data_IF_183790217573
#
_entry.id   IF_183790217573
#
_cell.length_a   1.000
_cell.length_b   1.000
_cell.length_c   1.000
_cell.angle_alpha   90.00
_cell.angle_beta   90.00
_cell.angle_gamma   90.00
#
_symmetry.space_group_name_H-M   'P 1'
#
loop_
_entity.id
_entity.type
_entity.pdbx_description
1 polymer ?
#
# COMPACT_ATOMS: atom_id res chain seq x y z
N UNK A 1 11.44 -11.88 -7.71
CA UNK A 1 11.18 -11.01 -8.44
C UNK A 1 10.28 -10.39 -6.59
N UNK A 2 11.05 -9.39 -6.15
CA UNK A 2 10.82 -8.78 -4.93
C UNK A 2 9.41 -7.53 -5.07
N UNK A 3 8.53 -7.01 -4.25
CA UNK A 3 7.59 -5.89 -4.80
C UNK A 3 8.08 -4.93 -5.39
N UNK A 4 9.27 -4.36 -4.86
CA UNK A 4 9.59 -3.11 -5.82
C UNK A 4 10.01 -3.84 -6.99
N UNK A 5 10.86 -4.99 -7.68
CA UNK A 5 10.86 -4.93 -9.12
C UNK A 5 9.59 -4.91 -9.54
N UNK A 6 8.88 -5.69 -9.29
CA UNK A 6 7.46 -5.79 -9.98
C UNK A 6 6.50 -4.65 -9.92
N UNK A 7 6.91 -3.71 -9.14
CA UNK A 7 6.27 -2.30 -9.49
C UNK A 7 7.16 -1.56 -10.12
N UNK A 8 8.64 -1.67 -10.13
CA UNK A 8 9.29 -0.83 -11.36
C UNK A 8 8.84 -1.74 -12.87
N UNK A 9 8.56 -2.79 -12.92
CA UNK A 9 8.06 -3.81 -14.23
C UNK A 9 6.44 -2.70 -14.61
N UNK A 10 6.08 -2.74 -13.62
CA UNK A 10 4.42 -2.37 -13.95
C UNK A 10 4.22 -1.03 -14.63
N UNK A 11 5.09 -0.36 -13.85
CA UNK A 11 5.44 1.49 -13.87
C UNK A 11 5.93 1.21 -15.57
N UNK A 12 6.78 0.81 -15.91
CA UNK A 12 7.68 0.83 -16.84
C UNK A 12 7.03 0.38 -18.04
N UNK A 13 5.95 -0.47 -18.08
CA UNK A 13 4.79 -1.02 -18.82
C UNK A 13 3.90 -0.30 -19.04
N UNK A 14 3.30 0.53 -18.16
CA UNK A 14 2.40 1.77 -18.36
C UNK A 14 2.88 3.00 -18.16
N UNK A 15 4.29 3.12 -19.19
CA UNK A 15 5.09 4.33 -19.71
C UNK A 15 5.28 5.01 -18.75
N UNK A 16 5.80 4.99 -17.36
CA UNK A 16 6.19 5.69 -16.60
C UNK A 16 7.36 5.12 -16.36
N UNK A 17 8.56 6.41 -16.32
CA UNK A 17 9.87 6.48 -15.96
C UNK A 17 10.48 6.69 -14.32
N UNK A 18 10.70 5.39 -13.99
CA UNK A 18 11.17 5.48 -12.57
C UNK A 18 12.69 5.64 -12.38
N UNK A 19 13.36 6.70 -11.84
CA UNK A 19 14.58 6.38 -11.06
C UNK A 19 14.88 6.69 -9.96
N UNK A 20 15.89 6.26 -9.58
CA UNK A 20 16.62 6.51 -8.05
C UNK A 20 16.79 7.82 -8.21
N UNK A 21 16.88 8.50 -7.18
CA UNK A 21 17.56 10.23 -7.14
C UNK A 21 18.12 10.48 -6.16
N UNK A 22 18.92 11.29 -5.71
CA UNK A 22 19.43 12.08 -4.43
C UNK A 22 18.66 12.89 -4.05
N UNK A 23 17.46 12.39 -3.63
CA UNK A 23 16.48 13.29 -2.73
C UNK A 23 16.80 13.58 -1.64
N UNK A 24 16.37 14.96 -1.35
CA UNK A 24 16.52 15.39 0.44
C UNK A 24 15.77 15.81 1.46
N UNK A 25 14.56 16.05 0.54
CA UNK A 25 13.32 16.77 1.26
C UNK A 25 11.99 15.67 1.37
N UNK A 26 12.29 13.75 0.80
CA UNK A 26 11.08 13.45 0.46
C UNK A 26 11.81 11.97 -0.08
N UNK A 27 11.11 11.26 0.39
CA UNK A 27 11.45 9.61 -0.51
C UNK A 27 11.06 9.20 -1.57
N UNK A 28 10.10 10.04 -1.73
CA UNK A 28 9.57 9.94 -3.47
C UNK A 28 9.22 11.16 -4.15
N UNK A 29 9.19 11.12 -5.24
CA UNK A 29 8.63 12.51 -6.31
C UNK A 29 7.98 12.01 -7.07
N UNK A 30 6.72 12.37 -7.72
CA UNK A 30 6.17 12.59 -8.80
C UNK A 30 5.97 13.58 -9.70
N UNK A 31 6.56 13.54 -10.98
CA UNK A 31 6.14 14.92 -11.64
C UNK A 31 6.18 14.53 -13.36
N UNK A 32 4.82 14.49 -13.43
CA UNK A 32 4.07 14.28 -15.12
C UNK A 32 4.29 12.33 -14.54
N UNK A 33 4.66 11.47 -16.28
CA UNK A 33 4.99 10.33 -16.26
C UNK A 33 6.13 9.95 -15.21
N UNK A 34 7.26 10.62 -14.61
CA UNK A 34 8.47 10.47 -14.43
C UNK A 34 8.42 10.56 -12.69
N UNK A 35 8.96 9.38 -11.81
CA UNK A 35 8.78 9.36 -10.72
C UNK A 35 10.34 8.97 -10.21
N UNK A 36 10.84 9.87 -8.99
CA UNK A 36 11.89 9.80 -8.29
C UNK A 36 11.60 8.79 -7.18
N UNK A 37 12.62 8.05 -6.84
CA UNK A 37 12.48 7.39 -5.34
C UNK A 37 14.30 7.63 -4.80
N UNK A 38 14.13 8.28 -3.75
CA UNK A 38 15.36 8.28 -3.09
C UNK A 38 16.14 7.19 -3.13
N UNK A 39 17.20 7.73 -3.66
CA UNK A 39 18.53 6.62 -3.98
C UNK A 39 19.09 5.79 -2.36
N UNK A 40 18.98 6.61 -1.29
CA UNK A 40 19.72 6.04 -0.10
C UNK A 40 18.77 5.29 0.90
N UNK A 41 17.60 4.64 0.17
CA UNK A 41 17.05 4.26 1.12
C UNK A 41 17.10 2.72 1.60
N UNK A 42 17.48 2.41 2.66
CA UNK A 42 18.56 0.95 2.40
C UNK A 42 17.76 -0.39 2.37
N UNK A 43 16.53 -0.06 2.24
CA UNK A 43 15.74 -1.57 2.12
C UNK A 43 14.68 -1.88 0.79
N UNK A 44 14.37 -2.33 0.30
CA UNK A 44 13.97 -2.99 -0.67
C UNK A 44 12.53 -2.80 -0.70
N UNK A 45 12.00 -3.23 0.61
CA UNK A 45 10.53 -3.19 0.84
C UNK A 45 10.03 -1.73 1.42
N UNK A 46 11.03 -1.16 1.86
CA UNK A 46 10.63 0.71 1.85
C UNK A 46 10.71 1.13 1.00
N UNK A 47 11.88 1.16 -0.45
CA UNK A 47 11.67 1.27 -1.96
C UNK A 47 10.43 1.14 -2.80
N UNK A 48 9.83 -0.11 -2.37
CA UNK A 48 8.30 -0.37 -2.80
C UNK A 48 7.02 -0.12 -2.25
N UNK A 49 6.88 0.09 -0.38
CA UNK A 49 6.02 0.91 -0.28
C UNK A 49 5.96 2.61 -1.32
N UNK A 50 7.54 3.02 -1.03
CA UNK A 50 7.48 4.55 -1.44
C UNK A 50 7.05 4.35 -3.04
N UNK A 51 7.02 3.35 -3.93
CA UNK A 51 7.05 3.77 -5.20
C UNK A 51 5.53 3.94 -5.55
N UNK A 52 4.92 2.72 -4.67
CA UNK A 52 3.30 2.07 -4.32
C UNK A 52 3.01 3.74 -4.08
N UNK A 53 3.19 4.27 -3.22
CA UNK A 53 2.42 5.87 -2.80
C UNK A 53 2.40 6.49 -4.26
N UNK A 54 3.71 6.41 -4.70
CA UNK A 54 4.03 7.64 -5.85
C UNK A 54 3.34 7.21 -6.78
N UNK A 55 3.01 5.33 -6.93
CA UNK A 55 2.21 5.21 -8.21
C UNK A 55 0.87 5.60 -7.61
N UNK A 56 0.36 5.31 -6.59
CA UNK A 56 -0.75 5.96 -6.12
C UNK A 56 -1.24 7.16 -6.26
N UNK A 57 -0.70 7.85 -6.09
CA UNK A 57 -0.59 9.30 -6.78
C UNK A 57 -0.53 9.52 -8.16
N UNK A 58 -0.16 8.91 -8.88
CA UNK A 58 -0.59 8.41 -10.61
C UNK A 58 -1.46 8.32 -10.83
N UNK A 59 -2.10 7.05 -10.03
CA UNK A 59 -3.49 6.23 -10.61
C UNK A 59 -5.05 7.10 -10.22
N UNK A 60 -4.57 7.84 -8.89
CA UNK A 60 -5.72 8.45 -8.16
C UNK A 60 -5.85 9.67 -8.50
N UNK A 61 -4.89 10.24 -9.00
CA UNK A 61 -4.81 12.47 -9.48
C UNK A 61 -5.90 12.45 -10.45
N UNK A 62 -6.82 13.19 -10.31
CA UNK A 62 -7.87 13.24 -11.64
C UNK A 62 -7.76 14.91 -11.56
N UNK A 63 -7.36 15.89 -12.72
CA UNK A 63 -6.91 16.77 -12.72
C UNK A 63 -5.97 17.61 -12.52
N UNK A 64 -5.87 18.96 -12.58
CA UNK A 64 -4.47 19.98 -12.22
C UNK A 64 -4.78 20.06 -10.48
N UNK A 65 -2.92 19.16 -10.40
CA UNK A 65 -2.53 19.03 -9.12
C UNK A 65 -1.78 20.24 -8.71
N UNK A 66 -1.61 21.08 -9.55
CA UNK A 66 -1.28 22.59 -8.98
C UNK A 66 -2.02 23.34 -8.53
N UNK A 67 -4.03 23.19 -8.86
CA UNK A 67 -4.30 24.34 -8.13
C UNK A 67 -5.53 23.69 -6.98
N UNK A 68 -5.00 22.48 -6.30
CA UNK A 68 -5.35 22.00 -5.38
C UNK A 68 -5.74 22.79 -3.67
N UNK A 69 -6.26 22.80 -3.68
CA UNK A 69 -6.31 23.54 -1.89
C UNK A 69 -5.98 22.20 -1.34
N UNK A 70 -5.78 22.97 0.43
CA UNK A 70 -5.01 22.22 1.40
C UNK A 70 -6.41 20.54 1.27
N UNK A 71 -7.63 21.12 1.50
CA UNK A 71 -8.34 19.65 1.35
C UNK A 71 -8.36 18.95 0.39
N UNK A 72 -8.26 19.30 -0.97
CA UNK A 72 -8.40 18.61 -1.68
C UNK A 72 -6.75 17.60 -1.79
N UNK A 73 -5.41 18.23 -1.19
CA UNK A 73 -4.49 17.51 -0.66
C UNK A 73 -4.58 16.64 -0.21
N UNK A 74 -5.32 16.79 0.88
CA UNK A 74 -5.47 15.82 2.07
C UNK A 74 -6.17 14.55 1.44
N UNK A 75 -7.54 14.74 0.74
CA UNK A 75 -8.09 13.87 0.03
C UNK A 75 -7.65 12.83 -0.66
N UNK A 76 -6.41 13.42 -1.56
CA UNK A 76 -5.84 12.81 -3.15
C UNK A 76 -4.39 12.07 -1.73
N UNK A 77 -3.99 12.90 -1.16
CA UNK A 77 -3.31 11.52 -0.39
C UNK A 77 -3.96 10.95 0.36
N UNK A 78 -4.99 10.47 1.16
CA UNK A 78 -5.39 9.48 1.11
C UNK A 78 -5.87 8.15 0.39
N UNK A 79 -6.39 8.88 -0.74
CA UNK A 79 -6.46 8.09 -2.09
C UNK A 79 -5.77 7.33 -2.44
N UNK A 80 -3.95 7.84 -3.14
CA UNK A 80 -3.43 7.71 -3.39
C UNK A 80 -2.64 6.33 -2.25
N UNK A 81 -2.13 6.60 -0.51
CA UNK A 81 -2.34 6.00 0.39
C UNK A 81 -3.04 4.54 0.56
N UNK A 82 -4.25 4.29 0.21
CA UNK A 82 -5.07 3.48 0.03
C UNK A 82 -4.85 2.89 -1.29
N UNK A 83 -4.76 3.29 -2.21
CA UNK A 83 -4.24 2.59 -3.19
C UNK A 83 -3.13 1.74 -3.46
N UNK A 84 -1.78 1.95 -2.59
CA UNK A 84 -0.63 1.56 -2.62
C UNK A 84 -1.00 0.92 -1.65
N UNK A 85 -1.78 0.53 -0.80
CA UNK A 85 -2.30 -0.32 0.19
C UNK A 85 -3.20 -1.84 -0.10
N UNK A 86 -3.63 -1.19 -1.11
CA UNK A 86 -4.71 -1.79 -1.53
C UNK A 86 -3.50 -3.05 -3.03
N UNK A 87 -2.79 -2.24 -3.11
CA UNK A 87 -1.98 -2.79 -4.50
C UNK A 87 -0.82 -3.76 -3.85
N UNK A 88 -0.23 -3.81 -2.53
CA UNK A 88 0.81 -4.32 -1.75
C UNK A 88 0.15 -5.29 -0.96
N UNK A 89 -0.48 -5.09 -0.85
CA UNK A 89 -1.75 -5.88 0.46
C UNK A 89 -2.65 -6.53 0.65
N UNK A 90 -3.98 -5.63 0.60
CA UNK A 90 -4.86 -5.84 0.42
C UNK A 90 -5.76 -6.64 0.90
N UNK A 91 -7.39 -6.94 1.70
CA UNK A 91 -7.83 -7.92 2.12
C UNK A 91 -7.78 -8.86 2.17
N UNK A 92 -7.15 -9.62 0.78
CA UNK A 92 -6.55 -11.10 0.35
C UNK A 92 -5.23 -11.13 0.99
N UNK A 93 -4.55 -10.00 0.88
CA UNK A 93 -2.91 -9.97 1.47
C UNK A 93 -2.90 -10.65 2.96
N UNK A 94 -4.29 -9.78 3.88
CA UNK A 94 -4.02 -10.40 4.98
C UNK A 94 -4.45 -11.96 5.70
N UNK A 95 -5.56 -12.40 4.44
CA UNK A 95 -5.90 -13.27 4.59
C UNK A 95 -4.87 -14.50 4.41
N UNK A 96 -3.91 -14.18 3.43
CA UNK A 96 -3.17 -15.09 2.77
C UNK A 96 -2.12 -15.04 3.85
N UNK A 97 -1.48 -13.70 4.46
CA UNK A 97 -0.86 -13.72 5.73
C UNK A 97 -1.22 -14.80 6.95
N UNK A 98 -2.18 -14.60 7.13
CA UNK A 98 -2.84 -15.26 7.99
C UNK A 98 -2.85 -17.02 7.86
N UNK A 99 -3.47 -17.28 7.08
CA UNK A 99 -3.71 -18.77 6.26
C UNK A 99 -1.93 -19.13 6.24
N UNK A 100 -0.45 -18.19 6.13
CA UNK A 100 0.13 -18.81 6.02
C UNK A 100 0.89 -19.26 6.93
N UNK A 101 0.13 -18.19 8.70
CA UNK A 101 0.80 -18.84 10.13
C UNK A 101 1.34 -17.73 10.47
N UNK A 102 0.86 -16.70 10.03
CA UNK A 102 1.73 -15.17 10.74
C UNK A 102 1.04 -14.75 12.12
N UNK A 103 1.46 -14.86 12.89
CA UNK A 103 1.33 -14.38 14.23
C UNK A 103 1.02 -13.13 14.82
N UNK A 104 2.08 -12.41 14.18
CA UNK A 104 2.54 -11.16 14.44
C UNK A 104 2.52 -10.05 13.63
N UNK A 105 2.37 -8.64 13.42
CA UNK A 105 2.73 -7.79 12.65
C UNK A 105 4.05 -7.79 12.04
N UNK A 106 4.90 -8.29 12.60
CA UNK A 106 6.30 -8.51 12.14
C UNK A 106 6.37 -9.89 11.56
N UNK A 107 5.36 -10.65 11.25
CA UNK A 107 6.00 -11.99 10.24
C UNK A 107 4.78 -11.49 9.54
N UNK A 108 3.73 -11.00 9.44
CA UNK A 108 2.96 -10.39 8.26
C UNK A 108 4.02 -9.39 7.25
N UNK A 109 4.07 -8.63 7.78
CA UNK A 109 4.97 -7.16 7.60
C UNK A 109 6.11 -8.29 6.50
N UNK A 110 6.73 -9.22 6.58
CA UNK A 110 8.12 -10.17 6.31
C UNK A 110 7.16 -11.11 5.61
N UNK A 111 6.03 -12.01 5.35
CA UNK A 111 5.51 -12.54 4.34
C UNK A 111 4.89 -11.32 3.62
N UNK A 112 4.25 -10.58 3.50
CA UNK A 112 3.92 -9.42 2.53
C UNK A 112 4.76 -8.48 2.00
N UNK A 113 6.07 -8.92 2.82
CA UNK A 113 7.52 -7.73 1.57
C UNK A 113 7.56 -6.52 2.20
N UNK A 114 6.58 -5.52 2.88
CA UNK A 114 6.28 -4.64 3.06
C UNK A 114 7.38 -3.76 4.77
N UNK A 115 7.36 -2.87 4.91
CA UNK A 115 7.57 -2.52 6.25
C UNK A 115 6.64 -2.02 7.27
N UNK A 116 7.10 -2.47 8.28
CA UNK A 116 5.99 -2.82 9.83
C UNK A 116 5.14 -1.51 9.32
N UNK A 117 5.57 -0.31 9.37
CA UNK A 117 4.86 0.82 9.64
C UNK A 117 4.36 1.10 8.14
N UNK A 118 4.34 0.51 7.42
CA UNK A 118 3.45 0.39 5.88
C UNK A 118 2.39 -0.49 6.21
N UNK A 119 2.23 -1.65 7.09
CA UNK A 119 1.76 -2.63 7.09
C UNK A 119 0.48 -1.72 8.43
N UNK A 120 0.93 -0.76 9.36
CA UNK A 120 0.28 -0.87 10.06
C UNK A 120 -0.55 0.30 9.52
N UNK A 121 0.12 1.26 8.98
CA UNK A 121 -0.87 2.18 8.13
C UNK A 121 -1.92 1.44 7.24
N UNK A 122 -1.82 0.97 6.59
CA UNK A 122 -2.93 -0.19 5.95
C UNK A 122 -4.08 -0.20 6.90
N UNK A 123 -3.66 -1.30 7.66
CA UNK A 123 -4.48 -1.70 8.92
C UNK A 123 -5.49 -0.22 10.10
N UNK A 124 -5.06 0.87 9.61
CA UNK A 124 -5.37 1.93 10.53
C UNK A 124 -6.25 2.49 9.66
N UNK A 125 -6.14 2.47 8.13
CA UNK A 125 -6.78 2.91 7.17
C UNK A 125 -7.85 1.90 7.11
N UNK A 126 -7.69 0.78 7.03
CA UNK A 126 -8.82 -0.42 6.65
C UNK A 126 -9.78 -0.23 8.31
N UNK A 127 -9.21 -0.19 8.75
CA UNK A 127 -10.47 0.05 10.17
C UNK A 127 -11.19 1.06 9.77
N UNK A 128 -10.36 2.59 9.69
CA UNK A 128 -11.47 3.65 8.97
C UNK A 128 -12.44 3.82 8.37
N UNK A 129 -12.07 2.61 7.05
CA UNK A 129 -13.10 2.16 5.95
C UNK A 129 -14.00 1.30 6.32
N UNK A 130 -13.54 0.66 7.32
CA UNK A 130 -14.71 -0.99 7.45
C UNK A 130 -15.06 -1.02 8.74
N UNK A 131 -14.62 -0.10 9.76
CA UNK A 131 -15.36 -0.50 11.06
C UNK A 131 -14.75 -1.69 11.78
N UNK A 132 -15.70 -2.12 12.34
CA UNK A 132 -15.52 -3.79 13.30
C UNK A 132 -14.82 -4.63 12.11
N UNK A 133 -15.27 -4.91 11.09
CA UNK A 133 -15.00 -5.70 10.15
C UNK A 133 -15.25 -5.53 8.78
N UNK A 134 -15.18 -6.89 8.05
CA UNK A 134 -15.76 -7.14 6.75
C UNK A 134 -15.40 -8.36 6.04
N UNK A 135 -16.04 -8.88 4.90
CA UNK A 135 -16.03 -10.57 4.23
C UNK A 135 -15.55 -9.57 3.11
N UNK A 136 -14.32 -11.24 3.10
CA UNK A 136 -13.91 -11.42 1.63
C UNK A 136 -14.19 -12.70 1.13
N UNK A 137 -15.10 -13.35 0.23
CA UNK A 137 -15.66 -14.26 0.01
C UNK A 137 -16.19 -15.06 1.40
N UNK A 138 -15.41 -16.23 1.56
CA UNK A 138 -15.88 -17.00 2.56
C UNK A 138 -14.86 -17.24 3.92
N UNK A 139 -14.16 -15.70 3.94
CA UNK A 139 -13.28 -15.25 5.12
C UNK A 139 -13.86 -13.97 5.95
N UNK A 140 -14.01 -13.72 7.38
CA UNK A 140 -14.52 -12.64 7.82
C UNK A 140 -13.14 -12.04 8.49
N UNK A 141 -12.48 -10.65 8.11
CA UNK A 141 -11.49 -9.93 8.35
C UNK A 141 -11.93 -8.74 9.87
N UNK A 142 -11.77 -9.22 10.63
CA UNK A 142 -12.01 -7.83 11.75
C UNK A 142 -10.72 -6.98 12.28
N UNK A 143 -11.14 -5.93 12.23
CA UNK A 143 -9.85 -4.93 12.74
C UNK A 143 -10.74 -4.26 13.86
N UNK A 144 -11.57 -4.42 14.71
CA UNK A 144 -11.77 -3.76 15.96
C UNK A 144 -12.41 -5.14 17.27
N UNK A 145 -12.03 -5.33 18.40
CA UNK A 145 -10.58 -5.01 18.86
C UNK A 145 -9.34 -4.93 18.36
N UNK A 146 -9.16 -5.96 17.77
CA UNK A 146 -7.82 -6.64 17.02
C UNK A 146 -7.74 -7.37 15.78
N UNK A 147 -6.71 -7.07 15.29
CA UNK A 147 -7.04 -7.94 13.81
C UNK A 147 -7.16 -9.05 13.63
N UNK A 148 -7.83 -10.06 13.22
CA UNK A 148 -8.26 -10.97 13.14
C UNK A 148 -8.88 -11.56 11.97
N UNK A 149 -8.72 -12.97 11.29
CA UNK A 149 -9.26 -13.69 10.36
C UNK A 149 -9.78 -14.87 10.64
N UNK A 150 -11.12 -15.20 10.05
CA UNK A 150 -12.08 -16.23 10.56
C UNK A 150 -12.36 -16.29 9.24
N UNK A 151 -12.61 -18.13 9.15
CA UNK A 151 -13.57 -18.79 7.55
C UNK A 151 -15.04 -18.18 8.50
N UNK A 152 -15.90 -18.11 7.24
CA UNK A 152 -17.31 -18.35 7.77
C UNK A 152 -17.34 -19.80 7.18
N UNK A 153 -18.27 -20.51 7.61
CA UNK A 153 -18.54 -21.45 7.30
C UNK A 153 -20.03 -21.64 6.66
N UNK A 154 -20.12 -22.26 5.49
CA UNK A 154 -21.08 -21.87 4.69
C UNK A 154 -21.91 -23.74 4.19
N UNK A 155 -21.17 -24.12 4.99
CA UNK A 155 -21.65 -25.99 5.15
C UNK A 155 -22.74 -25.87 6.36
N UNK A 156 -24.21 -26.33 5.41
CA UNK A 156 -25.35 -26.13 6.45
C UNK A 156 -25.94 -28.14 6.74
#
# INVERSE_FOLDING_TARGET
>A
MNNYEALLDEANNTGLKVKELPLRSSDGRIKGNKIGIRKDIETSKKKACTLAEELGHHHTSVGNILDMDFTGNRKQERHARLWAYNKLIGLSGIIEAFEHGCQSRYEMAEYLEVTEEFLEECVACYRNKYGVGTTLDNYYIMFIPNLNVGRIDFSM
#
